data_IF_759549593864
#
_entry.id   IF_759549593864
#
_cell.length_a   1.000
_cell.length_b   1.000
_cell.length_c   1.000
_cell.angle_alpha   90.00
_cell.angle_beta   90.00
_cell.angle_gamma   90.00
#
_symmetry.space_group_name_H-M   'P 1'
#
loop_
_entity.id
_entity.type
_entity.pdbx_description
1 polymer ?
#
# COMPACT_ATOMS: atom_id res chain seq x y z
N UNK A 1 -3.84 -15.58 20.92
CA UNK A 1 -3.72 -15.44 19.73
C UNK A 1 -5.41 -14.52 19.51
N UNK A 2 -5.84 -14.06 18.60
CA UNK A 2 -7.03 -13.59 18.05
C UNK A 2 -8.24 -14.60 18.08
N UNK A 3 -7.95 -15.61 18.12
CA UNK A 3 -8.79 -16.91 18.69
C UNK A 3 -8.17 -18.11 19.58
N UNK A 4 -9.02 -17.60 20.74
CA UNK A 4 -9.37 -18.57 21.72
C UNK A 4 -9.12 -19.86 21.82
N UNK A 5 -8.28 -20.86 22.03
CA UNK A 5 -8.28 -22.10 21.80
C UNK A 5 -7.93 -22.78 20.81
N UNK A 6 -7.55 -22.04 19.76
CA UNK A 6 -7.43 -21.95 18.19
C UNK A 6 -6.05 -22.10 18.08
N UNK A 7 -4.87 -23.79 17.41
CA UNK A 7 -3.89 -23.96 17.86
C UNK A 7 -3.27 -23.67 16.19
N UNK A 8 -3.72 -23.20 15.43
CA UNK A 8 -3.90 -23.39 13.99
C UNK A 8 -3.08 -22.42 13.25
N UNK A 9 -2.92 -22.17 11.96
CA UNK A 9 -2.25 -20.78 11.74
C UNK A 9 -3.34 -19.74 11.48
N UNK A 10 -2.95 -18.59 11.02
CA UNK A 10 -3.51 -17.26 11.03
C UNK A 10 -3.04 -16.70 9.82
N UNK A 11 -3.91 -16.22 8.80
CA UNK A 11 -3.71 -15.60 7.59
C UNK A 11 -3.92 -14.14 8.41
N UNK A 12 -3.61 -13.30 8.13
CA UNK A 12 -2.99 -11.65 7.94
C UNK A 12 -3.01 -10.81 6.74
N UNK A 13 -3.33 -9.67 7.02
CA UNK A 13 -3.08 -9.03 6.02
C UNK A 13 -3.56 -7.57 6.86
N UNK A 14 -3.09 -6.19 6.45
CA UNK A 14 -3.10 -5.15 7.22
C UNK A 14 -3.48 -3.91 5.83
N UNK A 15 -4.42 -3.06 6.59
CA UNK A 15 -4.81 -1.83 5.20
C UNK A 15 -5.90 -1.29 6.83
N UNK A 16 -6.24 0.35 6.16
CA UNK A 16 -6.91 1.12 6.94
C UNK A 16 -8.35 0.71 7.22
N UNK A 17 -9.11 0.14 7.74
CA UNK A 17 -10.18 -0.16 8.00
C UNK A 17 -11.36 0.32 8.43
N UNK A 18 -10.86 1.73 9.59
CA UNK A 18 -11.34 2.33 10.17
C UNK A 18 -11.20 4.02 10.08
N UNK A 19 -10.45 4.42 9.10
CA UNK A 19 -10.12 5.84 8.33
C UNK A 19 -9.67 6.49 9.23
N UNK A 20 -8.52 5.97 10.47
CA UNK A 20 -7.80 6.97 11.40
C UNK A 20 -6.74 7.19 10.97
N UNK A 21 -5.98 6.45 9.63
CA UNK A 21 -4.57 6.58 8.91
C UNK A 21 -3.56 5.82 9.44
N UNK A 22 -4.23 5.05 10.04
CA UNK A 22 -3.18 4.13 10.37
C UNK A 22 -3.91 2.63 10.41
N UNK A 23 -2.24 1.71 9.45
CA UNK A 23 -3.21 0.17 9.02
C UNK A 23 -3.63 -0.43 10.40
N UNK A 24 -4.63 -0.91 9.94
CA UNK A 24 -5.40 -1.91 11.30
C UNK A 24 -4.90 -3.16 10.55
N UNK A 25 -5.23 -4.44 11.35
CA UNK A 25 -4.42 -5.91 11.61
C UNK A 25 -5.93 -6.47 10.99
N UNK A 26 -6.17 -7.12 9.76
CA UNK A 26 -7.18 -8.09 9.87
C UNK A 26 -6.52 -9.61 10.20
N UNK A 27 -6.91 -10.35 11.02
CA UNK A 27 -6.24 -11.70 11.21
C UNK A 27 -7.92 -12.80 11.11
N UNK A 28 -7.29 -13.57 10.46
CA UNK A 28 -8.55 -14.89 9.94
C UNK A 28 -7.81 -16.26 10.66
N UNK A 29 -8.87 -17.11 10.92
CA UNK A 29 -8.18 -18.26 11.10
C UNK A 29 -8.19 -19.17 10.20
N UNK A 30 -7.00 -20.13 10.55
CA UNK A 30 -7.08 -20.70 9.04
C UNK A 30 -7.24 -22.40 8.83
N UNK A 31 -6.70 -23.36 8.33
CA UNK A 31 -7.64 -24.93 8.44
C UNK A 31 -7.64 -25.17 9.87
N UNK A 32 -8.58 -26.10 9.68
CA UNK A 32 -8.58 -26.42 11.13
C UNK A 32 -9.59 -25.97 12.21
N UNK A 33 -9.50 -24.40 12.03
CA UNK A 33 -10.44 -23.55 12.66
C UNK A 33 -11.84 -23.08 11.70
N UNK A 34 -12.72 -22.47 12.31
CA UNK A 34 -13.87 -21.90 11.97
C UNK A 34 -13.66 -20.62 10.50
N UNK A 35 -14.77 -20.04 9.98
CA UNK A 35 -14.21 -19.05 8.80
C UNK A 35 -14.15 -17.93 9.44
N UNK A 36 -13.56 -17.65 10.57
CA UNK A 36 -13.45 -16.15 11.48
C UNK A 36 -12.72 -15.46 10.92
N UNK A 37 -13.17 -14.29 10.64
CA UNK A 37 -12.22 -12.90 10.43
C UNK A 37 -12.28 -11.94 11.46
N UNK A 38 -11.01 -11.40 12.04
CA UNK A 38 -11.17 -10.50 13.42
C UNK A 38 -10.68 -9.43 12.39
N UNK A 39 -10.62 -8.22 12.66
CA UNK A 39 -9.97 -6.90 12.87
C UNK A 39 -9.77 -6.20 13.62
N UNK A 40 -8.22 -5.62 14.14
CA UNK A 40 -8.20 -4.97 15.07
C UNK A 40 -7.34 -3.81 14.82
N UNK A 41 -7.33 -2.53 15.57
CA UNK A 41 -6.89 -1.07 15.02
C UNK A 41 -5.27 -1.05 15.36
N UNK A 42 -4.71 -0.91 14.37
CA UNK A 42 -3.57 -0.33 14.49
C UNK A 42 -3.02 0.15 15.73
N UNK A 43 -3.77 1.37 16.01
CA UNK A 43 -3.67 2.65 17.10
C UNK A 43 -3.16 1.86 18.55
N UNK A 44 -4.02 1.24 18.83
CA UNK A 44 -3.95 0.32 20.14
C UNK A 44 -4.60 -0.87 20.09
N UNK A 45 -4.57 -1.85 18.89
CA UNK A 45 -4.71 -3.31 19.27
C UNK A 45 -6.54 -3.76 19.66
N UNK A 46 -7.42 -2.63 19.87
CA UNK A 46 -8.56 -3.11 20.26
C UNK A 46 -8.97 -3.71 18.98
N UNK A 47 -10.01 -4.45 19.18
CA UNK A 47 -11.41 -5.25 18.30
C UNK A 47 -11.89 -3.89 17.33
N UNK A 48 -11.98 -4.12 15.99
CA UNK A 48 -12.55 -2.92 15.42
C UNK A 48 -14.22 -3.84 14.91
N UNK A 49 -13.81 -5.06 14.75
CA UNK A 49 -14.82 -5.87 13.53
C UNK A 49 -14.28 -7.65 14.09
N UNK A 50 -15.73 -7.86 13.91
CA UNK A 50 -15.09 -9.27 14.36
C UNK A 50 -16.45 -10.42 13.25
N UNK A 51 -16.66 -10.79 12.05
CA UNK A 51 -17.85 -11.57 11.79
C UNK A 51 -16.96 -13.14 10.50
N UNK A 52 -18.14 -13.47 10.19
CA UNK A 52 -18.17 -14.74 8.89
C UNK A 52 -18.06 -15.32 7.82
N UNK A 53 -17.42 -14.83 7.38
CA UNK A 53 -17.87 -14.43 5.65
C UNK A 53 -18.29 -16.44 4.63
N UNK A 54 -18.43 -16.95 5.77
CA UNK A 54 -18.67 -17.49 5.40
C UNK A 54 -19.27 -18.94 6.02
N UNK A 55 -20.40 -20.16 5.84
CA UNK A 55 -20.74 -20.61 7.00
C UNK A 55 -20.48 -21.15 7.64
N UNK A 56 -20.91 -21.05 9.01
CA UNK A 56 -19.97 -21.31 10.52
C UNK A 56 -19.37 -22.72 10.43
N UNK A 57 -20.06 -23.90 10.07
CA UNK A 57 -19.86 -25.32 9.89
C UNK A 57 -18.58 -25.55 8.88
N UNK A 58 -18.27 -24.82 8.25
CA UNK A 58 -17.09 -24.61 7.27
C UNK A 58 -15.73 -24.09 8.61
N UNK A 59 -14.47 -25.41 8.12
CA UNK A 59 -13.49 -25.43 8.76
C UNK A 59 -12.41 -25.46 8.14
N UNK A 60 -12.25 -25.32 6.91
CA UNK A 60 -11.33 -24.97 5.82
C UNK A 60 -10.22 -23.69 6.01
N UNK A 61 -10.91 -22.93 7.07
CA UNK A 61 -10.08 -21.56 7.59
C UNK A 61 -10.54 -20.60 6.08
N UNK A 62 -9.92 -19.28 6.09
CA UNK A 62 -10.38 -18.29 5.65
C UNK A 62 -8.26 -17.46 5.26
N UNK A 63 -8.09 -16.98 3.73
CA UNK A 63 -7.36 -16.37 3.20
C UNK A 63 -8.19 -15.00 3.14
N UNK A 64 -6.93 -14.00 3.55
CA UNK A 64 -7.30 -12.91 3.54
C UNK A 64 -6.26 -11.88 2.69
N UNK A 65 -6.61 -10.95 2.45
CA UNK A 65 -6.41 -9.37 1.55
C UNK A 65 -6.87 -8.24 1.95
N UNK A 66 -6.88 -7.10 1.80
CA UNK A 66 -7.68 -5.82 1.56
C UNK A 66 -7.23 -4.51 0.68
N UNK A 67 -8.12 -4.25 -0.11
CA UNK A 67 -7.71 -3.09 -0.94
C UNK A 67 -9.16 -2.27 -0.95
N UNK A 68 -9.20 -1.04 -1.09
CA UNK A 68 -10.24 -0.21 -1.73
C UNK A 68 -11.33 -0.80 -2.72
N UNK A 69 -12.20 -1.16 -2.60
CA UNK A 69 -12.67 -1.41 -4.20
C UNK A 69 -13.90 -1.24 -4.10
N UNK A 70 -14.68 0.02 -3.19
CA UNK A 70 -15.83 0.64 -3.66
C UNK A 70 -15.66 2.09 -3.66
N UNK A 71 -13.99 2.18 -3.59
CA UNK A 71 -13.67 3.92 -3.69
C UNK A 71 -13.89 4.25 -2.57
N UNK A 72 -14.93 4.07 -1.32
CA UNK A 72 -14.92 4.86 -0.08
C UNK A 72 -14.09 5.53 0.75
N UNK A 73 -12.46 5.33 0.42
CA UNK A 73 -11.54 5.33 1.08
C UNK A 73 -11.36 4.68 2.28
N UNK A 74 -11.99 3.95 2.47
CA UNK A 74 -11.46 2.40 3.24
C UNK A 74 -11.01 1.17 2.99
N UNK A 75 -10.16 0.24 3.44
CA UNK A 75 -10.03 -0.74 3.04
C UNK A 75 -11.10 -1.77 2.99
N UNK A 76 -11.47 -2.40 2.38
CA UNK A 76 -12.27 -4.03 2.14
C UNK A 76 -11.43 -4.54 2.84
N UNK A 77 -12.36 -5.86 2.79
CA UNK A 77 -11.89 -7.47 3.39
C UNK A 77 -12.13 -8.17 2.64
N UNK A 78 -11.03 -8.61 1.32
CA UNK A 78 -11.26 -9.57 0.81
C UNK A 78 -10.96 -11.17 1.38
N UNK A 79 -11.80 -12.06 1.48
CA UNK A 79 -11.95 -13.22 2.20
C UNK A 79 -11.88 -14.42 0.81
N UNK A 80 -10.71 -15.49 0.72
CA UNK A 80 -10.91 -17.08 -0.07
C UNK A 80 -11.27 -17.74 0.97
N UNK A 81 -11.95 -18.47 0.89
CA UNK A 81 -12.51 -19.89 1.58
C UNK A 81 -10.98 -20.76 1.27
N UNK A 82 -10.36 -21.10 2.34
CA UNK A 82 -9.15 -22.31 2.31
C UNK A 82 -9.63 -23.81 1.85
N UNK A 83 -9.30 -24.68 2.24
CA UNK A 83 -9.11 -26.29 1.41
C UNK A 83 -10.25 -26.76 1.92
N UNK A 84 -11.06 -27.49 1.28
CA UNK A 84 -12.43 -27.98 1.50
C UNK A 84 -13.60 -26.87 0.96
N UNK A 85 -13.36 -26.25 1.07
CA UNK A 85 -14.10 -25.38 0.98
C UNK A 85 -14.70 -25.07 -0.81
N UNK A 86 -15.09 -24.18 -1.59
CA UNK A 86 -14.87 -23.99 -3.15
C UNK A 86 -14.23 -22.90 -3.04
N UNK A 87 -13.64 -22.23 -4.53
CA UNK A 87 -12.77 -21.39 -4.74
C UNK A 87 -13.88 -20.20 -4.38
N UNK A 88 -14.40 -19.51 -3.16
CA UNK A 88 -15.43 -18.85 -2.97
C UNK A 88 -14.70 -17.40 -2.66
N UNK A 89 -14.80 -16.52 -2.99
CA UNK A 89 -14.11 -15.16 -2.93
C UNK A 89 -15.30 -14.32 -2.30
N UNK A 90 -15.08 -13.68 -1.23
CA UNK A 90 -16.36 -12.99 -0.57
C UNK A 90 -15.44 -11.31 0.21
N UNK A 91 -16.17 -10.63 -0.89
CA UNK A 91 -15.54 -9.16 -0.27
C UNK A 91 -16.76 -8.56 0.57
N UNK A 92 -16.03 -8.26 2.07
CA UNK A 92 -16.63 -6.97 2.78
C UNK A 92 -16.63 -5.71 2.76
N UNK A 93 -17.34 -4.73 2.81
CA UNK A 93 -17.07 -3.24 2.92
C UNK A 93 -16.25 -3.41 4.29
N UNK A 94 -15.24 -2.57 4.72
CA UNK A 94 -14.49 -2.14 5.86
C UNK A 94 -15.36 -1.14 7.10
N UNK A 95 -16.47 -0.54 5.98
CA UNK A 95 -17.18 0.74 6.78
C UNK A 95 -18.43 -0.58 7.88
N UNK A 96 -18.77 -1.03 6.84
CA UNK A 96 -19.77 -2.16 7.52
C UNK A 96 -19.45 -3.01 6.75
N UNK A 97 -19.11 -4.63 7.58
CA UNK A 97 -18.78 -5.69 7.64
C UNK A 97 -20.31 -6.44 7.22
N UNK A 98 -21.21 -6.21 7.12
CA UNK A 98 -22.43 -6.63 6.91
C UNK A 98 -22.51 -6.60 5.27
N UNK A 99 -22.67 -5.40 4.60
CA UNK A 99 -22.60 -4.99 3.33
C UNK A 99 -21.60 -5.77 2.21
N UNK A 100 -22.75 -7.00 1.38
CA UNK A 100 -21.57 -8.07 0.73
C UNK A 100 -21.22 -6.89 -0.54
N UNK A 101 -19.68 -6.76 -0.99
CA UNK A 101 -19.56 -5.79 -2.14
C UNK A 101 -19.60 -7.10 -3.64
N UNK A 102 -19.17 -7.89 -3.20
CA UNK A 102 -18.96 -9.19 -3.97
C UNK A 102 -18.75 -10.63 -3.47
N UNK A 103 -19.02 -11.23 -4.03
CA UNK A 103 -19.42 -13.00 -3.46
C UNK A 103 -19.71 -13.75 -5.16
N UNK A 104 -18.54 -14.80 -5.45
CA UNK A 104 -18.20 -15.51 -6.90
C UNK A 104 -17.02 -16.09 -6.79
N UNK A 105 -16.60 -17.46 -7.35
CA UNK A 105 -16.49 -18.64 -7.78
C UNK A 105 -15.03 -18.10 -8.45
N UNK A 106 -13.81 -18.19 -8.00
CA UNK A 106 -12.70 -17.72 -9.00
C UNK A 106 -11.76 -18.72 -9.67
N UNK A 107 -13.12 -20.02 -9.63
CA UNK A 107 -12.55 -21.34 -10.42
C UNK A 107 -13.34 -22.46 -10.43
N UNK A 108 -13.65 -22.97 -10.93
CA UNK A 108 -14.57 -24.38 -11.16
C UNK A 108 -15.29 -24.61 -10.38
N UNK A 109 -16.68 -24.34 -9.83
CA UNK A 109 -17.37 -24.64 -8.82
C UNK A 109 -17.07 -26.06 -7.71
N UNK A 110 -16.47 -27.25 -9.15
CA UNK A 110 -16.78 -28.62 -8.43
C UNK A 110 -14.92 -28.10 -7.53
N UNK A 111 -13.94 -27.52 -7.75
CA UNK A 111 -12.98 -27.29 -7.33
C UNK A 111 -13.35 -27.08 -5.31
N UNK A 112 -12.03 -27.70 -4.57
CA UNK A 112 -12.82 -28.49 -3.37
C UNK A 112 -11.13 -27.77 -2.89
N UNK A 113 -9.83 -26.70 -3.45
CA UNK A 113 -9.01 -26.78 -2.42
C UNK A 113 -8.74 -25.61 -1.68
N UNK A 114 -10.06 -24.29 -2.30
CA UNK A 114 -10.02 -23.28 -1.79
C UNK A 114 -9.43 -22.32 -2.65
N UNK A 115 -9.43 -21.06 -2.54
CA UNK A 115 -8.55 -19.98 -3.07
C UNK A 115 -8.07 -18.94 -2.21
N UNK A 116 -6.44 -18.73 -2.55
CA UNK A 116 -5.79 -17.39 -1.93
C UNK A 116 -6.02 -16.31 -2.82
N UNK A 117 -5.52 -15.38 -1.74
CA UNK A 117 -6.19 -13.59 -2.58
C UNK A 117 -5.17 -13.54 -2.45
N UNK A 118 -4.83 -12.02 -3.36
CA UNK A 118 -4.04 -11.09 -3.17
C UNK A 118 -4.65 -9.73 -3.59
N UNK A 119 -4.61 -8.17 -3.63
CA UNK A 119 -5.01 -7.04 -4.19
C UNK A 119 -4.24 -6.24 -4.65
N UNK A 120 -4.54 -5.47 -5.73
CA UNK A 120 -3.44 -4.60 -6.37
C UNK A 120 -4.11 -4.53 -7.94
N UNK A 121 -3.74 -2.98 -8.62
CA UNK A 121 -3.94 -2.80 -9.73
C UNK A 121 -3.01 -3.09 -11.09
N UNK A 122 -3.44 -4.39 -11.58
CA UNK A 122 -3.03 -4.97 -12.64
C UNK A 122 -3.48 -4.57 -13.66
N UNK A 123 -4.90 -3.69 -14.23
CA UNK A 123 -5.38 -3.00 -15.09
C UNK A 123 -4.99 -1.93 -15.39
N UNK A 124 -4.16 -1.07 -14.06
CA UNK A 124 -3.86 0.45 -14.53
C UNK A 124 -4.99 1.27 -14.82
N UNK A 125 -6.13 0.87 -13.77
CA UNK A 125 -6.89 1.82 -13.99
C UNK A 125 -7.58 2.80 -12.68
N UNK A 126 -6.71 2.60 -11.34
CA UNK A 126 -6.74 3.38 -10.28
C UNK A 126 -7.47 2.64 -9.63
N UNK A 127 -7.76 1.17 -9.66
CA UNK A 127 -8.37 0.85 -8.93
C UNK A 127 -7.75 -0.68 -8.53
N UNK A 128 -8.44 -1.13 -7.44
CA UNK A 128 -7.28 -2.73 -6.73
C UNK A 128 -8.37 -3.45 -7.98
N UNK A 129 -7.59 -4.35 -8.25
CA UNK A 129 -7.47 -5.45 -8.86
C UNK A 129 -7.85 -6.58 -7.56
N UNK A 130 -8.33 -8.21 -7.83
CA UNK A 130 -8.68 -9.05 -7.31
C UNK A 130 -7.49 -10.34 -7.85
N UNK A 131 -6.51 -10.75 -7.64
CA UNK A 131 -5.57 -11.81 -7.64
C UNK A 131 -5.88 -13.22 -7.05
N UNK A 132 -6.43 -14.04 -8.14
CA UNK A 132 -7.22 -15.49 -7.17
C UNK A 132 -6.40 -16.69 -7.27
N UNK A 133 -5.27 -17.16 -6.39
CA UNK A 133 -4.78 -18.23 -6.96
C UNK A 133 -4.98 -19.42 -6.19
N UNK A 134 -5.66 -20.59 -7.18
CA UNK A 134 -5.44 -22.31 -6.35
C UNK A 134 -4.70 -22.54 -5.35
N UNK A 135 -5.76 -23.14 -4.68
CA UNK A 135 -5.02 -24.06 -3.51
C UNK A 135 -5.07 -25.54 -3.79
N UNK A 136 -4.67 -26.04 -3.20
CA UNK A 136 -4.14 -27.35 -3.06
C UNK A 136 -5.05 -28.45 -4.01
N UNK A 137 -4.79 -29.22 -4.47
CA UNK A 137 -5.33 -30.11 -5.22
C UNK A 137 -5.94 -29.36 -7.25
N UNK A 138 -5.31 -28.04 -6.56
CA UNK A 138 -5.56 -27.23 -8.00
C UNK A 138 -4.55 -27.28 -8.63
N UNK A 139 -4.14 -27.02 -10.00
CA UNK A 139 -2.79 -26.46 -10.36
C UNK A 139 -2.09 -25.22 -9.92
N UNK A 140 -1.38 -24.60 -10.57
CA UNK A 140 -0.50 -23.29 -10.17
C UNK A 140 -1.17 -22.21 -11.03
N UNK A 141 -2.40 -22.34 -10.89
CA UNK A 141 -3.58 -21.20 -11.69
C UNK A 141 -3.68 -20.18 -10.83
N UNK A 142 -3.33 -19.08 -11.24
CA UNK A 142 -3.41 -17.09 -10.82
C UNK A 142 -4.72 -16.82 -12.04
N UNK A 143 -5.70 -16.33 -11.30
CA UNK A 143 -6.44 -15.54 -12.14
C UNK A 143 -6.54 -14.02 -11.45
N UNK A 144 -7.03 -13.02 -12.15
CA UNK A 144 -6.91 -11.72 -12.44
C UNK A 144 -8.55 -11.13 -12.56
N UNK A 145 -9.22 -10.25 -11.67
CA UNK A 145 -10.51 -10.00 -11.55
C UNK A 145 -10.85 -8.55 -11.32
N UNK A 146 -10.84 -7.57 -12.65
CA UNK A 146 -10.90 -6.48 -12.41
C UNK A 146 -12.13 -5.98 -11.42
N UNK A 147 -11.56 -5.24 -10.20
CA UNK A 147 -12.03 -4.46 -9.48
C UNK A 147 -12.88 -3.25 -9.51
N UNK A 148 -12.79 -2.71 -10.23
CA UNK A 148 -13.97 -1.69 -11.09
C UNK A 148 -15.21 -2.24 -10.79
N UNK A 149 -16.15 -1.53 -9.96
CA UNK A 149 -17.24 -1.11 -9.42
C UNK A 149 -17.93 -2.67 -10.14
N UNK A 150 -18.80 -3.15 -9.43
CA UNK A 150 -19.58 -4.52 -9.80
C UNK A 150 -20.94 -3.62 -10.33
N UNK A 151 -21.13 -3.39 -11.98
CA UNK A 151 -22.42 -3.43 -12.06
C UNK A 151 -23.36 -4.23 -11.59
N UNK A 152 -24.20 -3.32 -10.80
CA UNK A 152 -25.56 -4.47 -9.76
C UNK A 152 -25.78 -5.64 -10.38
N UNK A 153 -25.09 -6.56 -9.49
CA UNK A 153 -25.48 -7.81 -9.90
C UNK A 153 -24.61 -8.79 -8.88
N UNK A 154 -23.45 -8.63 -8.19
CA UNK A 154 -22.34 -9.43 -7.40
C UNK A 154 -21.15 -9.92 -8.52
N UNK A 155 -20.92 -9.45 -9.42
CA UNK A 155 -19.84 -10.29 -10.35
C UNK A 155 -19.03 -9.13 -10.68
N UNK A 156 -17.56 -9.40 -9.79
CA UNK A 156 -16.53 -8.82 -10.21
C UNK A 156 -16.18 -8.48 -12.11
N UNK A 157 -15.40 -7.95 -12.23
CA UNK A 157 -15.10 -7.36 -13.59
C UNK A 157 -15.19 -8.66 -14.12
N UNK A 158 -14.46 -8.51 -15.41
CA UNK A 158 -14.09 -9.98 -16.50
C UNK A 158 -12.89 -10.16 -15.94
N UNK A 159 -12.41 -12.11 -16.07
CA UNK A 159 -11.42 -12.24 -15.94
C UNK A 159 -10.59 -11.62 -17.30
N UNK A 160 -9.35 -10.58 -16.32
CA UNK A 160 -8.33 -10.03 -17.07
C UNK A 160 -7.32 -10.55 -17.31
N UNK A 161 -7.04 -11.42 -17.01
CA UNK A 161 -6.09 -12.21 -17.29
C UNK A 161 -5.95 -13.86 -16.30
N UNK A 162 -5.10 -14.64 -16.92
CA UNK A 162 -4.98 -15.33 -15.68
C UNK A 162 -3.61 -16.57 -16.16
N UNK A 163 -2.81 -17.31 -15.75
CA UNK A 163 -1.71 -18.02 -16.03
C UNK A 163 -0.99 -18.83 -15.04
N UNK A 164 -0.67 -19.93 -15.13
CA UNK A 164 -0.08 -21.00 -14.59
C UNK A 164 1.65 -20.45 -14.13
N UNK A 165 1.67 -20.39 -13.05
CA UNK A 165 2.65 -19.95 -11.97
C UNK A 165 3.84 -21.13 -11.87
N UNK A 166 4.02 -21.90 -11.76
CA UNK A 166 4.55 -23.28 -12.26
C UNK A 166 4.65 -24.36 -12.90
N UNK A 167 4.76 -25.66 -12.99
CA UNK A 167 5.09 -26.90 -13.53
C UNK A 167 2.91 -26.57 -13.71
N UNK A 168 2.48 -27.20 -14.76
CA UNK A 168 0.77 -27.67 -14.78
C UNK A 168 0.78 -28.96 -14.01
N UNK A 169 1.28 -29.61 -13.87
CA UNK A 169 1.08 -30.58 -12.93
C UNK A 169 1.36 -30.69 -11.82
N UNK A 170 1.75 -29.81 -10.75
CA UNK A 170 2.21 -29.24 -9.73
C UNK A 170 0.59 -28.89 -8.95
N UNK A 171 0.44 -29.55 -8.03
CA UNK A 171 -1.15 -29.49 -7.46
C UNK A 171 -1.00 -29.03 -5.63
N UNK A 172 0.08 -28.52 -5.08
CA UNK A 172 0.57 -27.72 -4.12
C UNK A 172 -0.38 -26.57 -4.23
N UNK A 173 -0.89 -26.08 -4.76
CA UNK A 173 -1.49 -24.81 -5.39
C UNK A 173 -0.56 -23.30 -5.17
N UNK A 174 -1.02 -22.56 -5.20
CA UNK A 174 0.26 -21.37 -5.08
C UNK A 174 -0.50 -20.05 -4.06
N UNK A 175 0.59 -19.64 -3.12
CA UNK A 175 0.57 -18.39 -2.47
C UNK A 175 1.21 -17.06 -3.64
N UNK A 176 0.25 -16.26 -3.19
CA UNK A 176 0.44 -14.81 -4.07
C UNK A 176 0.36 -13.90 -3.34
N UNK A 177 1.46 -12.75 -3.66
CA UNK A 177 1.09 -11.75 -3.32
C UNK A 177 1.17 -10.55 -4.50
N UNK A 178 1.38 -9.04 -4.13
CA UNK A 178 1.64 -8.22 -5.08
C UNK A 178 2.37 -7.10 -4.47
N UNK A 179 3.17 -6.51 -5.90
CA UNK A 179 3.82 -5.46 -5.20
C UNK A 179 4.17 -4.87 -6.13
N UNK A 180 5.25 -3.57 -5.79
CA UNK A 180 5.73 -2.73 -6.68
C UNK A 180 7.21 -3.60 -6.89
N UNK A 181 7.97 -4.35 -7.52
CA UNK A 181 9.37 -5.09 -7.45
C UNK A 181 9.85 -4.94 -8.39
N UNK A 182 9.70 -4.23 -9.24
CA UNK A 182 10.48 -4.34 -11.02
C UNK A 182 9.62 -3.26 -12.08
N UNK A 183 11.00 -2.15 -12.42
CA UNK A 183 10.25 -1.50 -13.19
C UNK A 183 9.42 -0.09 -12.72
N UNK A 184 9.50 0.95 -11.69
CA UNK A 184 8.52 2.08 -11.45
C UNK A 184 7.61 2.37 -12.71
N UNK A 185 6.76 1.49 -12.94
CA UNK A 185 5.32 1.79 -13.46
C UNK A 185 4.45 1.66 -13.07
N UNK A 186 3.09 2.36 -13.30
CA UNK A 186 2.23 2.06 -12.86
C UNK A 186 1.38 1.01 -12.47
N UNK A 187 2.16 -0.47 -12.36
CA UNK A 187 1.27 -1.49 -12.76
C UNK A 187 2.14 -2.49 -11.30
N UNK A 188 1.61 -2.94 -10.70
CA UNK A 188 2.11 -3.80 -9.49
C UNK A 188 2.45 -4.98 -10.13
N UNK A 189 3.18 -5.62 -9.94
CA UNK A 189 3.79 -7.53 -9.83
C UNK A 189 3.02 -8.25 -9.37
N UNK A 190 2.95 -9.23 -9.49
CA UNK A 190 2.52 -10.70 -9.13
C UNK A 190 3.78 -11.58 -8.50
N UNK A 191 4.07 -11.59 -7.07
CA UNK A 191 4.65 -12.45 -6.68
C UNK A 191 4.17 -13.61 -6.18
N UNK A 192 4.88 -14.89 -6.55
CA UNK A 192 4.22 -16.04 -6.17
C UNK A 192 5.02 -16.88 -5.21
N UNK A 193 4.70 -17.99 -4.73
CA UNK A 193 5.35 -19.17 -3.67
C UNK A 193 4.56 -20.34 -3.96
N UNK A 194 5.03 -21.17 -4.28
CA UNK A 194 4.05 -23.19 -4.74
C UNK A 194 3.85 -23.17 -3.26
N UNK A 195 2.83 -24.07 -2.90
CA UNK A 195 2.36 -24.63 -1.91
C UNK A 195 3.08 -25.69 -1.64
N UNK A 196 2.44 -26.67 -0.43
CA UNK A 196 3.60 -27.85 0.06
C UNK A 196 3.73 -28.62 -1.19
N UNK A 197 4.54 -29.36 -0.63
CA UNK A 197 5.48 -30.52 -1.96
C UNK A 197 6.27 -29.42 -2.92
N UNK A 198 5.66 -28.42 -3.37
CA UNK A 198 6.56 -27.26 -4.33
C UNK A 198 8.15 -27.24 -3.45
N UNK A 199 8.93 -26.69 -4.07
CA UNK A 199 9.92 -26.23 -4.02
C UNK A 199 10.55 -24.44 -3.36
N UNK A 200 11.66 -24.24 -2.99
CA UNK A 200 11.52 -23.55 -2.28
C UNK A 200 11.37 -21.64 -3.61
N UNK A 201 10.86 -22.25 -4.52
CA UNK A 201 11.02 -21.42 -5.98
C UNK A 201 10.23 -20.10 -5.63
N UNK A 202 10.83 -18.77 -5.75
CA UNK A 202 9.86 -18.07 -5.87
C UNK A 202 9.45 -17.23 -6.93
N UNK A 203 8.71 -16.78 -7.58
CA UNK A 203 9.00 -16.47 -8.89
C UNK A 203 7.82 -14.81 -8.97
N UNK A 204 8.09 -13.88 -9.83
CA UNK A 204 8.02 -12.22 -10.16
C UNK A 204 7.48 -12.48 -11.73
N UNK A 205 6.04 -11.83 -11.41
CA UNK A 205 5.21 -11.71 -13.01
C UNK A 205 5.44 -10.30 -13.09
N UNK A 206 5.33 -9.54 -14.25
CA UNK A 206 5.81 -8.22 -14.73
C UNK A 206 3.86 -7.72 -15.11
N UNK A 207 3.42 -6.74 -13.76
CA UNK A 207 2.28 -6.50 -13.55
C UNK A 207 2.07 -6.02 -15.57
N UNK A 208 2.87 -4.67 -16.01
CA UNK A 208 2.66 -4.07 -17.36
C UNK A 208 2.82 -5.09 -18.39
N UNK A 209 3.49 -6.22 -18.12
CA UNK A 209 3.35 -7.24 -19.59
C UNK A 209 2.49 -8.71 -19.31
N UNK A 210 2.12 -8.97 -18.50
CA UNK A 210 1.56 -10.29 -17.81
C UNK A 210 0.11 -10.72 -19.62
N UNK A 211 -0.11 -9.79 -20.02
CA UNK A 211 -0.95 -9.95 -21.21
C UNK A 211 -0.44 -10.39 -22.22
N UNK A 212 1.08 -10.40 -22.47
CA UNK A 212 1.74 -10.40 -23.33
C UNK A 212 2.92 -11.65 -23.10
N UNK A 213 2.93 -11.55 -22.10
CA UNK A 213 4.40 -12.46 -21.50
C UNK A 213 3.64 -13.39 -20.15
N UNK A 214 3.87 -14.58 -20.17
CA UNK A 214 3.58 -14.97 -18.70
C UNK A 214 5.25 -15.65 -18.40
N UNK A 215 6.16 -15.50 -18.66
CA UNK A 215 7.62 -15.52 -18.53
C UNK A 215 7.92 -14.83 -17.26
N UNK A 216 8.48 -15.40 -16.08
CA UNK A 216 8.77 -15.22 -14.88
C UNK A 216 10.07 -13.50 -14.78
N UNK A 217 9.67 -12.37 -14.58
CA UNK A 217 10.82 -11.61 -14.62
C UNK A 217 11.78 -11.62 -13.14
N UNK A 218 11.50 -12.30 -12.26
CA UNK A 218 12.40 -12.63 -11.16
C UNK A 218 12.21 -14.44 -10.70
N UNK A 219 12.83 -14.93 -10.39
CA UNK A 219 12.86 -16.56 -10.45
C UNK A 219 14.11 -17.55 -9.70
N UNK A 220 14.06 -17.35 -8.21
CA UNK A 220 15.12 -17.64 -7.48
C UNK A 220 14.67 -18.58 -5.77
N UNK A 221 15.92 -19.28 -5.45
CA UNK A 221 15.11 -20.04 -4.37
C UNK A 221 14.96 -19.40 -2.65
N UNK A 222 14.12 -19.17 -2.20
CA UNK A 222 14.14 -18.16 -1.15
C UNK A 222 14.49 -19.07 0.37
N UNK A 223 14.52 -20.49 -0.04
CA UNK A 223 15.31 -21.34 0.99
C UNK A 223 15.96 -22.34 0.70
N UNK A 224 16.69 -23.61 1.38
CA UNK A 224 17.67 -24.18 0.61
C UNK A 224 16.87 -25.13 -0.32
N UNK A 225 17.47 -25.74 -1.00
CA UNK A 225 17.13 -26.18 -2.47
C UNK A 225 15.98 -27.73 -2.40
N UNK A 226 16.56 -27.91 -0.94
CA UNK A 226 15.87 -29.35 -0.78
C UNK A 226 14.67 -29.36 -0.19
N UNK A 227 13.99 -28.00 0.43
CA UNK A 227 13.04 -27.80 1.25
C UNK A 227 11.82 -27.86 0.13
N UNK A 228 10.79 -28.46 0.45
CA UNK A 228 9.69 -28.77 -0.34
C UNK A 228 8.44 -28.38 0.38
N UNK A 229 8.48 -27.92 1.29
CA UNK A 229 7.25 -27.16 2.42
C UNK A 229 6.69 -25.80 1.40
N UNK A 230 6.95 -25.27 0.70
CA UNK A 230 6.49 -24.41 -0.24
C UNK A 230 7.19 -23.19 0.32
N UNK A 231 6.51 -21.89 -0.45
CA UNK A 231 7.00 -20.42 0.22
C UNK A 231 5.08 -19.84 0.35
N UNK A 232 5.71 -18.76 1.39
CA UNK A 232 4.58 -17.95 1.79
C UNK A 232 4.79 -16.22 1.20
N UNK A 233 4.78 -15.27 0.88
CA UNK A 233 4.94 -14.42 -0.06
C UNK A 233 4.44 -13.28 0.27
N UNK A 234 5.04 -12.26 0.41
CA UNK A 234 4.15 -10.65 0.98
C UNK A 234 5.40 -10.19 0.36
N UNK A 235 4.72 -8.71 -0.55
CA UNK A 235 5.89 -7.67 -0.58
C UNK A 235 5.14 -6.24 0.37
N UNK A 236 6.10 -4.91 0.15
CA UNK A 236 6.16 -3.64 1.43
C UNK A 236 7.57 -3.34 1.28
N UNK A 237 7.94 -1.95 0.68
CA UNK A 237 8.84 -1.47 0.65
C UNK A 237 9.31 -1.38 2.21
N UNK A 238 10.49 -1.92 2.62
CA UNK A 238 11.33 -2.31 3.96
C UNK A 238 12.34 -0.84 3.87
N UNK A 239 13.10 -0.68 2.71
CA UNK A 239 13.99 0.03 2.33
C UNK A 239 14.14 1.49 2.26
N UNK A 240 12.72 1.71 2.01
CA UNK A 240 12.37 3.08 1.86
C UNK A 240 13.12 3.93 0.87
N UNK A 241 13.00 3.02 -0.45
CA UNK A 241 13.18 3.44 -1.60
C UNK A 241 12.51 3.62 -3.13
N UNK A 242 11.40 3.14 -2.69
CA UNK A 242 10.25 3.06 -3.24
C UNK A 242 9.31 2.42 -3.82
N UNK A 243 10.51 0.88 -4.06
CA UNK A 243 10.02 -0.33 -4.42
C UNK A 243 9.86 -1.37 -3.48
N UNK A 244 8.56 -2.28 -3.67
CA UNK A 244 8.42 -3.14 -2.53
C UNK A 244 9.52 -4.19 -2.59
N UNK A 245 9.87 -4.35 -1.25
CA UNK A 245 11.04 -5.94 -1.12
C UNK A 245 10.01 -7.07 -1.05
N UNK A 246 10.58 -7.78 -1.76
CA UNK A 246 10.16 -9.28 -1.20
C UNK A 246 10.48 -9.86 0.16
N UNK A 247 8.98 -10.32 0.96
CA UNK A 247 9.22 -10.69 1.92
C UNK A 247 8.54 -12.11 2.06
N UNK A 248 9.39 -13.12 2.29
CA UNK A 248 9.17 -14.50 2.68
C UNK A 248 8.91 -15.07 3.68
N UNK A 249 8.05 -16.20 4.05
CA UNK A 249 8.39 -17.12 4.67
C UNK A 249 8.30 -18.48 4.39
N UNK A 250 8.39 -19.83 5.00
CA UNK A 250 8.79 -21.08 4.56
C UNK A 250 7.21 -21.56 5.33
N UNK A 251 6.70 -22.16 4.27
CA UNK A 251 5.80 -23.07 4.54
C UNK A 251 5.75 -24.48 5.91
N UNK A 252 5.14 -25.21 5.85
CA UNK A 252 4.71 -26.48 6.87
C UNK A 252 6.39 -27.57 6.33
N UNK A 253 6.81 -27.79 7.85
CA UNK A 253 8.25 -28.39 7.77
C UNK A 253 9.42 -26.81 7.51
N UNK A 254 9.22 -25.86 7.31
CA UNK A 254 10.56 -25.38 7.47
C UNK A 254 10.19 -24.04 9.34
N UNK A 255 11.05 -23.99 9.53
CA UNK A 255 11.40 -22.80 10.38
C UNK A 255 10.78 -21.60 10.71
N UNK A 256 10.99 -20.95 12.05
CA UNK A 256 10.16 -19.18 11.91
C UNK A 256 11.43 -18.51 11.24
N UNK A 257 12.12 -18.59 10.16
CA UNK A 257 12.81 -18.10 9.41
C UNK A 257 12.35 -16.97 8.49
N UNK A 258 12.02 -16.34 8.33
CA UNK A 258 11.15 -15.13 7.33
C UNK A 258 12.75 -14.14 7.33
N UNK A 259 12.28 -14.03 5.54
CA UNK A 259 13.85 -13.87 4.53
C UNK A 259 13.04 -12.48 3.55
N UNK A 260 13.91 -11.60 3.53
CA UNK A 260 13.56 -10.34 3.23
C UNK A 260 14.29 -10.65 1.66
N UNK A 261 14.39 -9.80 0.58
CA UNK A 261 14.89 -9.99 -0.44
C UNK A 261 14.98 -8.40 -1.33
N UNK A 262 15.29 -7.75 -0.99
CA UNK A 262 15.86 -6.43 -1.76
C UNK A 262 15.17 -6.42 -2.94
N UNK A 263 14.45 -5.82 -3.42
CA UNK A 263 13.92 -5.58 -5.33
C UNK A 263 14.60 -4.52 -5.79
N UNK A 264 14.89 -4.19 -6.62
CA UNK A 264 15.77 -2.92 -7.56
C UNK A 264 14.81 -3.08 -8.77
N UNK A 265 15.00 -1.78 -9.23
CA UNK A 265 13.85 -1.42 -10.53
C UNK A 265 14.87 -2.04 -11.74
N UNK A 266 14.94 -3.12 -11.88
CA UNK A 266 15.79 -3.89 -13.01
C UNK A 266 15.47 -5.80 -12.33
N UNK A 267 15.78 -5.31 -11.31
CA UNK A 267 15.37 -7.33 -11.06
C UNK A 267 15.43 -7.65 -9.32
N UNK A 268 14.59 -8.65 -8.57
CA UNK A 268 14.82 -9.15 -7.43
C UNK A 268 16.21 -9.32 -7.11
N UNK A 269 16.93 -9.58 -5.70
CA UNK A 269 17.33 -10.06 -5.38
C UNK A 269 17.36 -11.71 -5.41
N UNK A 270 18.41 -12.40 -5.49
CA UNK A 270 18.22 -13.73 -5.45
C UNK A 270 19.14 -14.34 -4.27
N UNK A 271 19.44 -13.15 -3.17
CA UNK A 271 20.22 -13.44 -2.29
C UNK A 271 19.52 -12.69 -0.94
N UNK A 272 18.74 -12.94 0.34
CA UNK A 272 18.10 -12.49 1.40
C UNK A 272 18.98 -11.15 1.28
N UNK A 273 18.51 -10.19 2.47
CA UNK A 273 19.39 -8.99 2.24
C UNK A 273 18.93 -9.24 4.22
N UNK A 274 18.20 -9.36 4.93
CA UNK A 274 17.77 -9.75 5.89
C UNK A 274 17.50 -11.43 6.11
N UNK A 275 17.67 -12.26 7.23
CA UNK A 275 17.55 -13.19 7.40
C UNK A 275 17.21 -13.10 9.02
N UNK A 276 15.28 -13.57 10.01
CA UNK A 276 15.23 -13.20 10.85
C UNK A 276 14.20 -13.95 11.47
N UNK A 277 14.82 -14.76 12.70
CA UNK A 277 14.11 -15.99 13.23
C UNK A 277 13.31 -15.14 14.37
N UNK A 278 11.60 -15.12 13.59
CA UNK A 278 10.70 -14.24 14.43
C UNK A 278 9.75 -15.04 15.20
N UNK A 279 10.52 -16.40 16.13
CA UNK A 279 9.93 -17.17 17.09
C UNK A 279 11.10 -18.66 17.48
N UNK A 280 10.18 -19.18 18.30
CA UNK A 280 11.31 -20.54 18.65
C UNK A 280 11.99 -21.50 17.87
N UNK A 281 13.04 -21.60 17.57
CA UNK A 281 13.86 -22.07 16.91
C UNK A 281 13.64 -23.69 16.47
N UNK A 282 12.79 -24.34 17.57
CA UNK A 282 12.26 -25.34 17.54
C UNK A 282 10.71 -25.50 16.50
N UNK A 283 10.30 -24.24 16.15
CA UNK A 283 9.32 -24.71 15.12
C UNK A 283 9.10 -24.95 14.02
N UNK A 284 8.11 -25.80 13.31
CA UNK A 284 8.49 -25.73 12.02
C UNK A 284 6.91 -25.84 11.67
N UNK A 285 5.99 -25.40 11.88
CA UNK A 285 4.79 -24.73 11.46
C UNK A 285 4.62 -23.91 10.49
N UNK A 286 5.43 -23.23 10.00
CA UNK A 286 5.51 -22.08 8.89
C UNK A 286 4.61 -21.00 9.39
N UNK A 287 5.21 -20.23 9.21
CA UNK A 287 4.41 -18.93 9.51
C UNK A 287 3.71 -18.07 8.11
N UNK A 288 3.03 -17.31 8.62
CA UNK A 288 2.02 -16.26 7.47
C UNK A 288 2.65 -15.22 7.90
N UNK A 289 3.01 -14.55 6.72
CA UNK A 289 3.26 -12.96 6.43
C UNK A 289 2.09 -12.11 5.82
N UNK A 290 2.39 -10.83 6.15
CA UNK A 290 1.76 -9.79 5.49
C UNK A 290 2.72 -8.16 5.34
N UNK A 291 3.05 -7.86 4.46
CA UNK A 291 3.33 -6.20 4.74
C UNK A 291 2.21 -5.62 4.66
N UNK A 292 2.46 -4.23 4.63
CA UNK A 292 1.82 -3.16 4.30
C UNK A 292 1.95 -3.43 2.53
N UNK A 293 0.26 -3.84 2.09
CA UNK A 293 0.32 -3.46 0.90
C UNK A 293 0.84 -1.53 1.15
N UNK A 294 1.76 -1.11 0.24
CA UNK A 294 1.42 0.28 -0.55
C UNK A 294 -0.35 0.24 -0.95
N UNK A 295 -1.23 0.53 -0.14
CA UNK A 295 -2.58 0.74 -0.86
C UNK A 295 -2.37 2.41 -1.56
N UNK A 296 -2.05 1.71 -2.63
CA UNK A 296 -1.70 3.24 -4.07
C UNK A 296 -0.50 3.85 -4.07
N UNK A 297 0.35 3.88 -2.75
CA UNK A 297 1.73 4.36 -3.32
C UNK A 297 2.29 3.60 -4.60
N UNK A 298 2.55 4.09 -5.62
CA UNK A 298 2.82 3.67 -7.12
C UNK A 298 4.46 4.42 -6.75
N UNK A 299 5.15 4.28 -5.78
CA UNK A 299 6.38 5.39 -5.37
C UNK A 299 5.48 6.83 -5.19
N UNK A 300 4.50 7.44 -5.99
CA UNK A 300 3.84 8.45 -6.25
C UNK A 300 3.23 8.21 -4.33
N UNK A 301 3.58 9.48 -3.09
CA UNK A 301 2.88 9.77 -2.13
C UNK A 301 1.13 10.43 -2.90
N UNK A 302 0.50 10.32 -1.92
CA UNK A 302 -0.91 10.81 -3.02
C UNK A 302 -0.50 12.43 -2.94
N UNK A 303 -0.81 13.37 -4.17
CA UNK A 303 -0.61 14.35 -4.54
C UNK A 303 -1.61 15.50 -3.27
N UNK A 304 -0.89 16.61 -2.17
CA UNK A 304 -1.54 17.60 -1.76
C UNK A 304 -2.40 17.99 -2.39
N UNK A 305 -3.82 17.58 -1.68
CA UNK A 305 -5.07 18.45 -1.99
C UNK A 305 -5.54 19.53 -1.75
N UNK A 306 -6.07 20.78 -2.63
CA UNK A 306 -6.42 21.68 -1.78
C UNK A 306 -8.01 21.62 -1.19
N UNK A 307 -7.45 21.94 -0.20
CA UNK A 307 -8.80 21.75 0.59
C UNK A 307 -10.34 22.54 0.50
N UNK A 308 -11.32 22.44 0.94
CA UNK A 308 -12.42 23.23 0.50
C UNK A 308 -12.88 23.10 -1.08
N UNK A 309 -14.41 23.61 -1.52
CA UNK A 309 -14.42 23.86 -2.46
C UNK A 309 -14.46 25.42 -2.91
N UNK A 310 -13.98 25.51 -3.98
CA UNK A 310 -13.52 26.82 -4.73
C UNK A 310 -13.95 27.23 -6.18
N UNK A 311 -14.55 28.49 -6.48
CA UNK A 311 -15.24 28.78 -7.69
C UNK A 311 -14.10 29.64 -8.45
N UNK A 312 -13.07 28.46 -9.62
CA UNK A 312 -12.31 28.78 -10.50
C UNK A 312 -12.59 30.06 -11.79
N UNK A 313 -13.06 30.60 -11.20
CA UNK A 313 -13.69 32.03 -12.09
C UNK A 313 -12.89 33.55 -12.64
N UNK A 314 -11.40 33.26 -11.23
CA UNK A 314 -10.60 33.88 -11.45
C UNK A 314 -9.18 33.25 -11.90
N UNK A 315 -8.78 33.94 -12.88
CA UNK A 315 -7.83 33.44 -13.37
C UNK A 315 -6.49 34.08 -12.81
N UNK A 316 -5.22 33.20 -12.34
CA UNK A 316 -3.75 33.34 -11.84
C UNK A 316 -3.42 33.41 -12.93
N UNK A 317 -2.00 34.30 -12.55
CA UNK A 317 -0.63 34.25 -13.27
C UNK A 317 -0.13 32.55 -12.94
N UNK A 318 0.19 32.34 -14.06
CA UNK A 318 1.18 30.44 -14.08
C UNK A 318 2.26 30.50 -13.39
N UNK A 319 2.06 29.89 -11.87
CA UNK A 319 3.84 29.69 -11.31
C UNK A 319 4.90 29.26 -12.62
N UNK A 320 5.90 30.25 -12.11
CA UNK A 320 6.96 29.77 -12.80
C UNK A 320 8.40 29.67 -12.04
N UNK A 321 8.88 28.67 -12.43
CA UNK A 321 10.24 27.86 -11.78
C UNK A 321 10.70 29.01 -11.54
N UNK A 322 11.24 30.03 -11.63
CA UNK A 322 11.95 31.33 -11.31
C UNK A 322 11.67 31.69 -9.82
N UNK A 323 10.25 31.64 -9.81
CA UNK A 323 9.26 31.79 -8.50
C UNK A 323 9.89 31.11 -7.20
N UNK A 324 9.65 29.85 -7.69
CA UNK A 324 9.85 28.69 -6.86
C UNK A 324 11.00 28.51 -6.30
N UNK A 325 12.53 28.53 -6.86
CA UNK A 325 13.62 28.28 -6.58
C UNK A 325 13.62 29.23 -4.71
N UNK A 326 13.83 30.85 -4.88
CA UNK A 326 13.48 31.26 -3.60
C UNK A 326 13.08 30.58 -1.89
N UNK A 327 11.69 30.00 -2.51
CA UNK A 327 11.17 29.45 -1.80
C UNK A 327 11.22 27.60 -0.81
N UNK A 328 11.64 27.21 -2.26
CA UNK A 328 12.63 25.77 -1.94
C UNK A 328 14.13 25.88 -1.07
N UNK A 329 14.58 26.97 -1.41
CA UNK A 329 15.54 27.31 -0.49
C UNK A 329 15.23 27.65 0.92
N UNK A 330 14.52 28.41 0.93
CA UNK A 330 13.51 28.55 2.52
C UNK A 330 12.94 27.10 3.42
N UNK A 331 12.44 26.25 2.35
CA UNK A 331 11.84 25.05 2.84
C UNK A 331 12.91 24.30 3.42
N UNK A 332 14.40 24.20 2.79
CA UNK A 332 15.54 23.46 3.47
C UNK A 332 15.84 24.20 4.58
N UNK A 333 15.95 25.37 4.65
CA UNK A 333 16.35 26.20 6.04
C UNK A 333 15.15 25.82 6.95
N UNK A 334 13.76 26.15 6.54
CA UNK A 334 13.05 25.22 7.70
C UNK A 334 13.07 24.32 8.21
N UNK A 335 13.22 23.30 7.40
CA UNK A 335 13.83 21.66 7.69
C UNK A 335 15.00 21.75 7.95
N UNK A 336 16.43 22.13 7.96
CA UNK A 336 17.55 22.23 9.03
C UNK A 336 16.84 22.85 10.24
N UNK A 337 16.05 24.39 10.88
CA UNK A 337 15.87 24.44 11.94
C UNK A 337 14.83 23.59 13.00
N UNK A 338 14.20 22.42 11.77
CA UNK A 338 13.36 21.67 12.43
C UNK A 338 13.99 20.70 12.88
N UNK A 339 15.18 19.99 12.19
CA UNK A 339 15.50 18.99 13.15
C UNK A 339 16.64 18.09 11.83
N UNK A 340 16.73 18.10 10.66
CA UNK A 340 16.84 17.65 9.56
C UNK A 340 18.57 17.86 9.49
N UNK A 341 19.01 16.33 9.17
CA UNK A 341 20.50 16.13 9.47
C UNK A 341 21.01 16.66 8.13
N UNK A 342 22.54 16.60 8.39
CA UNK A 342 22.82 17.31 6.73
C UNK A 342 22.76 16.08 5.47
N UNK A 343 23.01 14.75 5.96
CA UNK A 343 22.63 14.14 4.85
C UNK A 343 21.29 14.49 4.51
N UNK A 344 20.40 14.29 4.91
CA UNK A 344 18.70 14.77 4.41
C UNK A 344 18.55 15.71 3.67
N UNK A 345 19.35 16.68 4.34
CA UNK A 345 19.73 18.45 3.19
C UNK A 345 20.08 17.60 1.85
N UNK A 346 20.98 17.24 2.16
CA UNK A 346 22.49 16.62 1.24
C UNK A 346 21.25 15.91 -0.29
N UNK A 347 20.19 15.08 0.36
CA UNK A 347 19.80 14.32 -0.49
C UNK A 347 18.29 15.13 -0.64
N UNK A 348 17.65 16.27 -0.68
CA UNK A 348 16.37 17.28 -0.69
C UNK A 348 17.27 17.99 -1.43
N UNK A 349 18.46 18.46 -1.31
CA UNK A 349 18.46 19.56 -2.49
C UNK A 349 18.90 18.90 -3.87
N UNK A 350 19.15 17.80 -4.02
CA UNK A 350 19.16 17.39 -5.47
C UNK A 350 17.50 17.19 -5.83
N UNK A 351 16.66 17.15 -5.41
CA UNK A 351 15.07 17.12 -5.61
C UNK A 351 15.25 17.89 -6.84
N UNK A 352 14.41 17.83 -8.14
CA UNK A 352 14.20 19.15 -9.01
C UNK A 352 12.82 19.16 -9.13
N UNK A 353 12.60 20.41 -9.04
CA UNK A 353 10.84 21.02 -8.84
C UNK A 353 10.60 21.08 -10.69
N UNK A 354 9.58 20.95 -11.01
CA UNK A 354 8.39 20.89 -12.09
C UNK A 354 7.35 21.60 -11.75
N UNK A 355 7.07 22.79 -12.90
CA UNK A 355 5.91 23.07 -12.86
C UNK A 355 4.83 22.71 -14.16
N UNK A 356 3.45 21.82 -13.52
CA UNK A 356 2.76 21.43 -14.80
C UNK A 356 1.50 21.61 -14.33
N UNK A 357 0.14 21.16 -15.19
CA UNK A 357 -1.16 21.60 -14.91
C UNK A 357 -1.25 20.05 -14.58
N UNK A 358 -1.74 20.17 -12.87
CA UNK A 358 -2.07 18.68 -12.66
C UNK A 358 -3.40 18.97 -12.32
N UNK A 359 -4.44 17.88 -11.97
CA UNK A 359 -5.89 17.29 -12.68
C UNK A 359 -6.46 17.79 -11.25
N UNK A 360 -7.42 18.49 -11.55
CA UNK A 360 -8.30 18.84 -10.08
C UNK A 360 -7.89 19.36 -9.74
N UNK A 361 -8.02 18.70 -8.16
CA UNK A 361 -7.54 20.07 -7.21
C UNK A 361 -5.99 19.71 -6.22
N UNK A 362 -5.14 18.90 -6.76
CA UNK A 362 -3.75 18.86 -6.87
C UNK A 362 -2.93 20.16 -7.19
N UNK A 363 -2.42 20.20 -5.89
CA UNK A 363 -1.37 21.25 -5.18
C UNK A 363 0.04 21.02 -5.50
N UNK A 364 0.56 19.65 -5.40
CA UNK A 364 1.89 19.23 -5.62
C UNK A 364 1.97 17.60 -5.38
N UNK A 365 2.78 17.21 -5.89
CA UNK A 365 2.63 15.67 -6.15
C UNK A 365 4.77 15.32 -6.36
N UNK A 366 4.71 14.72 -5.06
CA UNK A 366 5.92 13.94 -5.06
C UNK A 366 6.41 12.51 -5.66
N UNK A 367 7.39 12.65 -6.49
CA UNK A 367 7.89 11.13 -7.20
C UNK A 367 9.95 11.11 -6.52
N UNK A 368 9.84 10.19 -7.23
CA UNK A 368 11.47 10.09 -6.68
C UNK A 368 12.21 10.69 -6.50
N UNK A 369 12.55 11.73 -5.67
CA UNK A 369 13.74 13.15 -6.76
C UNK A 369 13.23 13.79 -8.02
N UNK A 370 12.02 14.20 -7.80
CA UNK A 370 10.95 14.99 -8.60
C UNK A 370 9.98 15.58 -7.78
N UNK A 371 9.89 16.59 -8.00
CA UNK A 371 8.44 17.26 -6.92
C UNK A 371 8.03 18.01 -8.53
N UNK A 372 6.62 17.70 -8.83
CA UNK A 372 5.70 18.52 -9.58
C UNK A 372 4.30 19.40 -9.09
N UNK A 373 4.41 20.85 -9.00
CA UNK A 373 3.84 21.75 -8.25
C UNK A 373 2.75 22.17 -9.52
N UNK A 374 1.45 22.21 -9.06
CA UNK A 374 0.35 22.70 -10.18
C UNK A 374 0.84 24.00 -10.72
N UNK A 375 0.17 24.41 -11.60
CA UNK A 375 0.67 25.58 -12.22
C UNK A 375 -0.24 26.79 -11.69
N UNK A 376 -1.12 26.82 -11.26
CA UNK A 376 -2.21 27.68 -10.79
C UNK A 376 -3.11 27.35 -9.29
N UNK A 377 -2.51 26.60 -8.54
CA UNK A 377 -3.08 26.07 -7.31
C UNK A 377 -4.71 25.38 -6.91
N UNK A 378 -4.70 24.44 -8.06
CA UNK A 378 -6.14 24.25 -8.46
C UNK A 378 -7.12 25.14 -8.87
N UNK A 379 -6.73 26.38 -9.41
CA UNK A 379 -7.63 27.70 -10.28
C UNK A 379 -7.36 28.59 -9.25
N UNK A 380 -7.28 28.14 -7.57
CA UNK A 380 -7.20 29.55 -6.59
C UNK A 380 -5.87 30.17 -6.41
N UNK A 381 -4.48 29.97 -6.92
CA UNK A 381 -3.56 31.16 -7.19
C UNK A 381 -3.04 30.80 -6.35
N UNK A 382 -1.45 30.45 -6.30
CA UNK A 382 -0.04 30.80 -5.21
C UNK A 382 -0.13 32.19 -4.72
N UNK A 383 0.49 31.77 -3.09
CA UNK A 383 0.88 32.70 -2.30
C UNK A 383 2.21 32.32 -2.67
N UNK A 384 3.14 33.40 -2.94
CA UNK A 384 4.55 33.15 -3.29
C UNK A 384 5.20 34.33 -2.13
N UNK A 385 5.83 33.46 -0.82
CA UNK A 385 6.53 34.53 -0.10
C UNK A 385 7.99 35.04 -0.42
N UNK A 386 7.93 36.16 -0.49
CA UNK A 386 8.97 37.00 -0.76
C UNK A 386 10.07 37.41 0.48
N UNK A 387 9.30 37.03 1.78
CA UNK A 387 10.06 36.83 2.90
C UNK A 387 9.86 35.96 3.48
N UNK A 388 9.97 34.33 2.98
CA UNK A 388 9.80 33.88 3.65
C UNK A 388 10.38 32.85 5.01
N UNK A 389 11.02 33.52 5.52
CA UNK A 389 11.41 33.18 6.68
C UNK A 389 11.53 33.85 7.71
N UNK A 390 10.37 35.15 7.87
CA UNK A 390 9.46 35.76 8.96
C UNK A 390 8.46 35.66 9.04
N UNK A 391 7.25 34.83 8.12
CA UNK A 391 6.22 34.75 8.37
C UNK A 391 4.99 35.87 8.57
N UNK A 392 5.59 36.74 8.40
CA UNK A 392 4.83 37.97 8.62
C UNK A 392 3.90 38.30 8.04
N UNK A 393 3.38 37.62 7.39
CA UNK A 393 1.89 37.12 6.15
C UNK A 393 0.65 36.65 7.13
N UNK A 394 1.64 36.21 8.10
CA UNK A 394 0.48 35.03 8.99
C UNK A 394 0.28 35.27 10.33
N UNK A 395 -0.44 34.70 11.40
CA UNK A 395 -1.16 35.30 12.14
C UNK A 395 0.10 34.31 12.99
N UNK A 396 0.81 34.88 14.30
CA UNK A 396 1.54 33.86 14.94
C UNK A 396 1.13 32.65 16.00
N UNK A 397 -0.32 32.51 15.98
CA UNK A 397 -0.61 31.48 16.50
C UNK A 397 -1.34 30.00 16.21
N UNK A 398 -1.83 30.50 14.57
CA UNK A 398 -2.17 29.43 13.95
C UNK A 398 -2.14 29.86 12.69
N UNK A 399 -0.98 30.31 12.31
CA UNK A 399 -0.78 30.66 10.52
C UNK A 399 -1.67 30.55 9.77
N UNK A 400 -2.65 31.11 10.28
CA UNK A 400 -3.56 32.00 9.10
C UNK A 400 -3.54 33.25 8.31
N UNK A 401 -3.42 33.71 7.36
CA UNK A 401 -3.19 34.43 6.63
C UNK A 401 -3.70 35.90 6.90
N UNK A 402 -2.58 37.17 7.46
CA UNK A 402 -3.66 38.33 7.68
C UNK A 402 -2.91 39.42 6.98
N UNK A 403 -1.85 38.98 6.08
CA UNK A 403 -1.57 39.58 4.80
C UNK A 403 -3.02 39.67 3.68
N UNK A 404 -3.29 40.68 3.03
CA UNK A 404 -4.09 40.80 1.85
C UNK A 404 -3.27 39.62 0.33
N UNK A 405 -1.85 39.94 0.52
CA UNK A 405 -1.49 38.71 -0.47
C UNK A 405 -1.61 37.36 -0.03
N UNK A 406 -1.66 37.00 0.74
CA UNK A 406 -1.74 35.38 1.52
C UNK A 406 -3.16 35.27 1.82
N UNK A 407 -4.14 35.76 2.20
CA UNK A 407 -5.61 35.47 2.53
C UNK A 407 -6.12 34.99 0.90
N UNK A 408 -6.38 33.41 1.12
CA UNK A 408 -7.27 33.01 0.24
C UNK A 408 -6.44 32.29 -1.20
N UNK A 409 -5.35 32.67 -1.25
CA UNK A 409 -4.57 31.89 -1.85
C UNK A 409 -3.74 30.74 -1.08
N UNK A 410 -3.24 29.89 -2.10
CA UNK A 410 -2.31 28.37 -1.58
C UNK A 410 -1.04 29.03 -1.00
N UNK A 411 -0.47 28.47 0.24
CA UNK A 411 0.91 29.23 0.75
C UNK A 411 2.21 28.00 -0.11
N UNK A 412 2.48 28.72 -1.19
CA UNK A 412 3.69 28.09 -1.77
C UNK A 412 4.44 27.52 -1.02
N UNK A 413 5.25 27.74 0.17
CA UNK A 413 6.12 27.12 1.25
C UNK A 413 5.69 26.04 1.66
N UNK A 414 4.09 26.31 2.29
CA UNK A 414 3.80 25.09 3.20
C UNK A 414 3.55 23.59 1.48
N UNK A 415 3.14 24.00 0.67
CA UNK A 415 3.14 22.78 -0.62
C UNK A 415 4.53 21.69 -0.58
N UNK A 416 5.63 22.72 -0.94
CA UNK A 416 6.98 22.43 -0.84
C UNK A 416 7.34 21.63 0.38
N UNK A 417 6.96 22.27 1.45
CA UNK A 417 7.48 21.95 2.71
C UNK A 417 6.74 20.34 3.01
N UNK A 418 5.80 19.99 2.34
CA UNK A 418 4.79 18.85 2.43
C UNK A 418 5.55 17.96 1.90
N UNK A 419 5.37 18.47 -0.01
CA UNK A 419 6.23 17.32 -0.72
C UNK A 419 7.84 16.70 -0.26
N UNK A 420 8.30 17.95 -0.44
CA UNK A 420 9.55 17.22 0.81
C UNK A 420 9.73 16.52 1.70
N UNK A 421 8.83 16.53 2.57
CA UNK A 421 8.28 15.29 4.01
C UNK A 421 8.17 14.27 2.99
N UNK A 422 7.72 14.22 1.66
CA UNK A 422 7.21 12.70 1.05
C UNK A 422 8.43 12.14 1.23
N UNK A 423 9.74 12.97 0.40
CA UNK A 423 10.99 12.66 0.15
C UNK A 423 11.92 12.53 1.25
N UNK A 424 11.38 12.56 2.34
CA UNK A 424 12.41 12.18 4.02
C UNK A 424 11.16 10.79 4.23
N UNK A 425 10.62 10.05 3.43
CA UNK A 425 9.25 8.96 3.69
C UNK A 425 8.49 9.29 4.69
N UNK A 426 7.82 10.73 4.58
CA UNK A 426 6.66 10.86 5.08
C UNK A 426 5.33 10.84 4.53
N UNK A 427 4.42 10.08 5.43
CA UNK A 427 3.11 9.85 4.57
C UNK A 427 1.96 10.84 4.96
N UNK A 428 1.16 10.91 4.07
CA UNK A 428 0.09 12.28 3.92
C UNK A 428 -0.80 11.31 5.64
N UNK A 429 -1.19 12.80 6.18
CA UNK A 429 -2.10 12.32 7.49
C UNK A 429 -3.57 12.93 7.27
N UNK A 430 -4.42 12.49 8.06
CA UNK A 430 -5.95 12.92 7.49
C UNK A 430 -6.34 14.09 8.07
N UNK A 431 -6.40 14.80 7.23
CA UNK A 431 -6.56 16.46 7.18
C UNK A 431 -7.91 16.55 8.52
N UNK A 432 -9.15 15.78 8.74
CA UNK A 432 -10.00 16.32 9.56
C UNK A 432 -8.94 15.74 10.64
N UNK A 433 -8.55 14.88 11.28
CA UNK A 433 -7.41 14.85 12.40
C UNK A 433 -6.67 15.53 12.33
N UNK A 434 -5.79 15.67 11.75
CA UNK A 434 -4.65 16.29 11.71
C UNK A 434 -4.11 17.63 11.05
N UNK A 435 -5.56 18.52 10.57
CA UNK A 435 -5.94 19.84 9.90
C UNK A 435 -4.60 20.86 10.07
N UNK A 436 -3.90 21.02 11.35
CA UNK A 436 -2.71 21.93 11.42
C UNK A 436 -1.09 21.46 11.15
N UNK A 437 -1.17 20.26 10.90
CA UNK A 437 -0.01 19.50 10.26
C UNK A 437 0.70 19.58 9.14
N UNK A 438 1.51 19.87 8.94
CA UNK A 438 2.30 19.97 7.65
C UNK A 438 2.10 18.55 6.64
N UNK A 439 2.37 17.22 7.12
CA UNK A 439 2.03 16.49 6.67
C UNK A 439 0.15 16.15 5.85
N UNK A 440 -0.81 16.71 6.88
CA UNK A 440 -2.30 16.59 6.43
C UNK A 440 -2.16 16.59 4.71
N UNK A 441 -2.96 15.77 4.38
CA UNK A 441 -3.26 15.52 2.74
C UNK A 441 -4.37 16.43 2.18
N UNK A 442 -4.46 17.33 2.50
CA UNK A 442 -5.42 18.88 1.93
C UNK A 442 -4.67 20.20 2.90
N UNK A 443 -4.75 21.24 2.02
CA UNK A 443 -4.33 22.23 2.84
C UNK A 443 -5.68 23.49 1.92
N UNK A 444 -6.22 24.22 3.23
CA UNK A 444 -6.95 25.16 2.79
C UNK A 444 -6.04 26.59 2.06
N UNK A 445 -6.73 27.29 1.20
CA UNK A 445 -5.81 28.37 1.10
C UNK A 445 -5.91 29.81 2.50
N UNK A 446 -5.24 30.21 2.60
CA UNK A 446 -4.62 30.94 3.73
C UNK A 446 -4.15 30.33 4.84
N UNK A 447 -3.37 29.07 4.73
CA UNK A 447 -2.89 28.89 5.65
C UNK A 447 -1.66 28.57 5.65
N UNK A 448 -0.94 28.44 6.08
CA UNK A 448 0.61 28.14 6.49
C UNK A 448 0.52 27.06 7.11
N UNK A 449 1.59 25.94 6.83
CA UNK A 449 1.47 24.46 7.80
C UNK A 449 3.58 24.66 8.20
N UNK A 450 3.95 24.41 9.29
CA UNK A 450 5.85 24.75 9.17
C UNK A 450 6.01 23.33 9.72
N UNK A 451 7.65 22.62 9.76
CA UNK A 451 7.81 21.52 10.39
C UNK A 451 7.96 21.84 11.78
N UNK A 452 7.68 20.60 12.27
CA UNK A 452 8.33 20.91 13.71
C UNK A 452 9.29 19.73 14.31
N UNK A 453 10.40 20.49 15.31
CA UNK A 453 10.76 19.42 15.98
C UNK A 453 10.46 18.18 16.46
N UNK A 454 8.62 18.17 16.89
CA UNK A 454 8.55 17.03 17.57
C UNK A 454 8.10 16.03 16.28
N UNK A 455 7.73 16.40 15.26
CA UNK A 455 7.48 15.95 14.21
C UNK A 455 8.39 14.70 13.62
N UNK A 456 9.64 15.51 13.97
CA UNK A 456 10.86 14.62 13.20
C UNK A 456 11.56 13.80 14.42
N UNK A 457 11.17 13.91 15.44
CA UNK A 457 11.96 13.41 16.96
C UNK A 457 11.20 11.85 17.17
N UNK A 458 9.97 11.67 16.46
CA UNK A 458 9.14 10.58 16.44
C UNK A 458 9.92 9.37 15.02
N UNK A 459 10.25 10.26 14.30
CA UNK A 459 11.28 9.58 13.47
C UNK A 459 12.91 8.36 13.91
N UNK A 460 13.30 8.81 15.02
CA UNK A 460 14.74 8.81 15.18
C UNK A 460 14.93 8.25 16.46
N UNK A 461 13.74 7.70 17.17
CA UNK A 461 13.57 7.54 18.89
C UNK A 461 13.78 6.29 18.93
N UNK A 462 14.33 5.41 17.92
CA UNK A 462 14.80 3.91 17.39
C UNK A 462 15.81 4.08 16.44
N UNK A 463 17.07 4.24 17.35
CA UNK A 463 18.43 4.12 17.75
C UNK A 463 18.83 3.17 18.18
#
# INVERSE_FOLDING_TARGET
>A
TPFPGFTGGVSVATGDVNGDGVLDVIAAAGAGGGPHVKVFSGTDGSEIRSFFPFPMGFTGGVFVAVADLNNDGLADIIAGAGPGGGPNVVVRSGADTSVELFNFFAFGAGFTGGVRVATGDITNDGLPDIIAAAGPGGGPHVRIFDGSTPQTGGVVGTDSGNFFAYDMGFTGGVFVATGQVVGNDDRVDIITGPGSGGGPNVRVFDGSTLMQSTAPIGNFLAYGAGFTGGVRVSATDITGDGIDDIVTTPGQGGGPNLRIFDATSSTPSNNPTRDVNVGDGGFTGGLFVAGSPDIFSDGTTAPLMLAGNFDPSTSFAPLQLADVQPVFDAALARLQSAGASAEQLAALSTVTIEVADLSGRQLGEALPGRIVLDVDAAGVGWFIDLTPSTDEEFDPEGLNAIAPGAIGRVDLLTVILHELGHELGESDLDADVYSGHLMAESLPPGQRRLPRKEDFDQLFSQT
#
